data_IF_329210954523
#
_entry.id   IF_329210954523
#
_cell.length_a   1.000
_cell.length_b   1.000
_cell.length_c   1.000
_cell.angle_alpha   90.00
_cell.angle_beta   90.00
_cell.angle_gamma   90.00
#
_symmetry.space_group_name_H-M   'P 1'
#
loop_
_entity.id
_entity.type
_entity.pdbx_description
1 polymer ?
#
# COMPACT_ATOMS: atom_id res chain seq x y z
N UNK A 1 -6.64 0.21 15.62
CA UNK A 1 -6.03 -1.09 15.15
C UNK A 1 -4.91 -0.77 14.51
N UNK A 2 -4.98 0.24 13.54
CA UNK A 2 -3.75 0.85 12.80
C UNK A 2 -2.46 1.15 13.52
N UNK A 3 -2.82 1.84 14.59
CA UNK A 3 -1.43 2.08 15.40
C UNK A 3 -0.68 1.02 15.47
N UNK A 4 -1.00 0.30 16.00
CA UNK A 4 -0.29 -1.39 16.35
C UNK A 4 0.20 -2.24 15.21
N UNK A 5 -0.39 -1.90 14.00
CA UNK A 5 0.12 -2.23 12.46
C UNK A 5 1.25 -1.69 12.12
N UNK A 6 1.36 0.06 12.56
CA UNK A 6 2.25 1.09 12.21
C UNK A 6 3.26 0.78 13.16
N UNK A 7 3.45 0.30 14.85
CA UNK A 7 4.74 -0.36 15.00
C UNK A 7 5.17 -1.55 14.73
N UNK A 8 4.52 -2.34 14.52
CA UNK A 8 4.82 -3.68 13.96
C UNK A 8 5.72 -3.79 12.54
N UNK A 9 5.06 -2.83 11.97
CA UNK A 9 5.60 -2.00 10.43
C UNK A 9 7.26 -1.69 11.01
N UNK A 10 7.73 -1.04 11.73
CA UNK A 10 8.68 -0.45 12.59
C UNK A 10 10.05 -1.32 12.74
N UNK A 11 8.81 -2.18 13.49
CA UNK A 11 9.82 -3.08 14.01
C UNK A 11 10.21 -4.88 12.67
N UNK A 12 9.25 -4.80 12.00
CA UNK A 12 9.95 -5.77 10.73
C UNK A 12 10.40 -5.13 9.64
N UNK A 13 10.56 -3.49 9.38
CA UNK A 13 11.22 -2.84 8.94
C UNK A 13 13.11 -3.12 9.14
N UNK A 14 13.15 -2.62 10.86
CA UNK A 14 14.59 -2.93 11.48
C UNK A 14 15.10 -4.38 11.25
N UNK A 15 14.00 -5.43 11.39
CA UNK A 15 14.42 -6.49 11.17
C UNK A 15 15.07 -6.69 9.65
N UNK A 16 14.41 -6.00 9.19
CA UNK A 16 15.25 -6.38 7.27
C UNK A 16 13.59 -7.24 7.05
N UNK A 17 12.77 -7.45 7.26
CA UNK A 17 11.62 -8.12 6.80
C UNK A 17 10.79 -7.33 6.08
N UNK A 18 11.02 -6.66 5.07
CA UNK A 18 9.99 -5.84 4.27
C UNK A 18 8.60 -6.53 3.57
N UNK A 19 9.04 -8.06 3.40
CA UNK A 19 7.70 -8.31 2.99
C UNK A 19 6.75 -8.62 4.46
N UNK A 20 7.20 -8.30 5.29
CA UNK A 20 5.76 -8.47 6.81
C UNK A 20 5.24 -7.46 6.79
N UNK A 21 6.36 -6.45 6.71
CA UNK A 21 5.58 -4.64 7.17
C UNK A 21 4.87 -4.28 5.34
N UNK A 22 5.49 -4.86 4.55
CA UNK A 22 4.25 -4.25 3.52
C UNK A 22 3.05 -5.25 3.78
N UNK A 23 3.27 -6.66 4.53
CA UNK A 23 1.31 -7.01 4.74
C UNK A 23 0.68 -6.37 5.37
N UNK A 24 1.66 -6.13 6.90
CA UNK A 24 0.55 -4.44 7.48
C UNK A 24 0.51 -3.50 7.28
N UNK A 25 0.97 -3.00 5.89
CA UNK A 25 0.99 -1.83 5.23
C UNK A 25 -0.53 -2.10 4.38
N UNK A 26 -0.52 -3.37 4.05
CA UNK A 26 -1.83 -3.16 3.02
C UNK A 26 -2.78 -3.82 3.85
N UNK A 27 -2.73 -4.12 5.14
CA UNK A 27 -4.35 -4.27 6.16
C UNK A 27 -4.47 -3.05 7.01
N UNK A 28 -3.38 -2.55 6.79
CA UNK A 28 -3.95 -0.36 7.41
C UNK A 28 -4.61 0.17 6.13
N UNK A 29 -4.20 -0.42 4.91
CA UNK A 29 -5.01 0.60 3.89
C UNK A 29 -6.50 0.40 3.77
N UNK A 30 -6.73 -1.59 3.99
CA UNK A 30 -8.06 -1.84 4.24
C UNK A 30 -8.98 -1.57 5.07
N UNK A 31 -8.23 -0.94 6.22
CA UNK A 31 -8.88 -0.54 6.86
C UNK A 31 -9.03 1.13 6.66
N UNK A 32 -8.45 1.56 6.51
CA UNK A 32 -8.77 2.93 5.48
C UNK A 32 -9.74 3.02 4.38
N UNK A 33 -9.93 1.72 3.91
CA UNK A 33 -10.99 1.91 2.68
C UNK A 33 -12.44 1.95 3.27
N UNK A 34 -12.39 0.85 4.66
CA UNK A 34 -13.78 0.32 5.22
C UNK A 34 -14.72 1.37 6.30
N UNK A 35 -13.24 1.41 7.41
CA UNK A 35 -13.86 2.66 8.27
C UNK A 35 -13.74 3.67 8.14
N UNK A 36 -12.53 4.26 7.91
CA UNK A 36 -12.57 5.78 7.37
C UNK A 36 -13.03 6.43 6.10
N UNK A 37 -13.49 5.42 5.08
CA UNK A 37 -13.76 5.87 3.75
C UNK A 37 -12.34 7.47 3.63
N UNK A 38 -11.40 7.08 3.64
CA UNK A 38 -9.59 7.73 3.67
C UNK A 38 -9.03 7.39 2.53
N UNK A 39 -9.43 7.25 1.28
CA UNK A 39 -8.70 6.59 0.18
C UNK A 39 -7.44 7.27 0.24
N UNK A 40 -7.14 8.49 0.34
CA UNK A 40 -5.55 9.12 0.21
C UNK A 40 -4.55 8.59 1.11
N UNK A 41 -5.47 7.88 2.42
CA UNK A 41 -4.70 7.00 2.83
C UNK A 41 -4.10 6.22 2.82
N UNK A 42 -5.47 5.40 2.31
CA UNK A 42 -4.73 4.37 1.98
C UNK A 42 -4.20 4.00 0.55
N UNK A 43 -4.20 4.86 -0.50
CA UNK A 43 -3.23 5.14 -1.78
C UNK A 43 -1.64 5.21 -0.85
N UNK A 44 -1.42 5.44 0.02
CA UNK A 44 -0.15 6.06 0.53
C UNK A 44 0.57 4.93 1.13
N UNK A 45 -0.82 4.15 1.88
CA UNK A 45 0.54 2.86 2.49
C UNK A 45 0.15 1.56 1.41
N UNK A 46 -0.66 1.68 0.35
CA UNK A 46 -0.79 0.61 -0.64
C UNK A 46 0.74 0.91 -1.40
N UNK A 47 1.08 1.87 -1.99
CA UNK A 47 2.10 2.27 -2.53
C UNK A 47 3.51 2.04 -1.43
N UNK A 48 3.32 2.41 -0.34
CA UNK A 48 4.39 1.86 0.40
C UNK A 48 5.08 0.46 0.13
N UNK A 49 3.31 -0.18 0.38
CA UNK A 49 3.44 -1.59 0.60
C UNK A 49 4.17 -2.30 -1.12
N UNK A 50 3.64 -1.79 -1.95
CA UNK A 50 4.25 -1.98 -3.52
C UNK A 50 5.82 -2.04 -3.76
N UNK A 51 6.34 -0.62 -3.06
CA UNK A 51 7.74 -0.34 -2.46
C UNK A 51 8.11 -1.37 -2.11
N UNK A 52 8.16 -2.16 -1.32
CA UNK A 52 8.78 -3.03 -0.30
C UNK A 52 8.44 -4.40 -0.68
N UNK A 53 7.37 -4.36 -1.23
CA UNK A 53 7.03 -6.01 -2.52
C UNK A 53 7.75 -5.71 -3.30
N UNK A 54 8.37 -4.71 -3.88
CA UNK A 54 9.04 -4.73 -5.38
C UNK A 54 10.88 -4.57 -5.09
N UNK A 55 11.20 -4.59 -3.38
CA UNK A 55 12.17 -4.79 -3.51
C UNK A 55 12.84 -5.85 -3.24
N UNK A 56 12.07 -7.17 -2.70
CA UNK A 56 11.75 -7.98 -2.40
C UNK A 56 11.75 -8.82 -3.59
N UNK A 57 11.50 -8.82 -4.99
CA UNK A 57 11.47 -9.58 -5.73
C UNK A 57 9.79 -9.90 -5.89
N UNK A 58 9.28 -9.36 -5.26
CA UNK A 58 7.90 -9.80 -4.80
C UNK A 58 6.72 -9.01 -6.05
N UNK A 59 6.86 -9.12 -7.36
CA UNK A 59 6.21 -8.14 -8.36
C UNK A 59 5.31 -8.43 -8.26
N UNK A 60 4.26 -9.56 -8.27
CA UNK A 60 3.02 -10.33 -8.19
C UNK A 60 2.00 -9.12 -7.32
N UNK A 61 2.84 -9.89 -5.85
CA UNK A 61 1.96 -9.20 -4.59
C UNK A 61 2.39 -7.31 -4.96
N UNK A 62 3.36 -6.76 -5.61
CA UNK A 62 3.60 -5.27 -5.78
C UNK A 62 2.32 -4.58 -6.62
N UNK A 63 2.56 -5.50 -8.07
CA UNK A 63 1.22 -5.40 -8.73
C UNK A 63 -0.09 -5.44 -8.06
N UNK A 64 -0.50 -6.21 -7.38
CA UNK A 64 -1.98 -5.96 -7.14
C UNK A 64 -2.17 -4.78 -6.03
N UNK A 65 -1.24 -4.18 -5.28
CA UNK A 65 -1.06 -2.89 -4.32
C UNK A 65 -1.17 -1.88 -5.50
N UNK A 66 -0.24 -1.49 -6.43
CA UNK A 66 -0.54 -0.89 -7.01
C UNK A 66 -1.83 -0.81 -8.29
N UNK A 67 -2.34 -1.75 -8.72
CA UNK A 67 -3.59 -1.59 -9.33
C UNK A 67 -4.59 -1.30 -8.28
N UNK A 68 -4.62 -1.54 -6.86
CA UNK A 68 -5.41 -0.93 -5.95
C UNK A 68 -5.40 1.05 -5.83
N UNK A 69 -3.81 1.07 -5.89
CA UNK A 69 -3.30 2.46 -5.61
C UNK A 69 -3.79 3.32 -6.72
N UNK A 70 -4.30 2.83 -8.30
CA UNK A 70 -4.81 2.93 -9.19
C UNK A 70 -5.65 3.24 -9.51
N UNK A 71 -6.68 2.45 -8.74
CA UNK A 71 -8.10 2.87 -8.56
C UNK A 71 -8.67 3.74 -7.47
N UNK A 72 -8.15 3.67 -6.59
CA UNK A 72 -8.31 5.07 -5.67
C UNK A 72 -8.25 5.90 -5.86
N UNK A 73 -6.51 6.33 -6.64
CA UNK A 73 -5.73 7.41 -7.37
C UNK A 73 -7.12 7.97 -8.46
N UNK A 74 -7.74 7.09 -9.24
CA UNK A 74 -8.84 7.60 -10.45
C UNK A 74 -10.67 7.72 -9.53
N UNK A 75 -10.80 7.05 -8.18
CA UNK A 75 -11.82 7.90 -7.57
C UNK A 75 -11.98 9.19 -6.80
N UNK A 76 -9.94 9.30 -7.03
CA UNK A 76 -9.92 10.82 -5.98
C UNK A 76 -9.72 11.66 -7.15
N UNK A 77 -10.52 11.39 -8.14
CA UNK A 77 -9.89 12.20 -9.65
C UNK A 77 -8.64 12.58 -10.05
N UNK A 78 -7.79 11.74 -9.56
CA UNK A 78 -6.23 11.88 -9.38
C UNK A 78 -5.79 10.83 -10.54
N UNK A 79 -6.21 11.22 -12.26
CA UNK A 79 -6.20 10.37 -13.11
C UNK A 79 -4.74 10.17 -13.81
N UNK A 80 -4.10 11.24 -13.70
CA UNK A 80 -2.90 10.89 -14.13
C UNK A 80 -2.08 9.96 -13.26
N UNK A 81 -1.99 9.81 -12.31
CA UNK A 81 -1.35 9.01 -11.44
C UNK A 81 -1.45 7.69 -11.48
N UNK A 82 -3.03 7.76 -11.59
CA UNK A 82 -3.71 6.35 -12.18
C UNK A 82 -3.22 5.26 -13.46
N UNK A 83 -2.96 6.64 -14.56
CA UNK A 83 -2.85 6.01 -15.79
C UNK A 83 -1.17 6.18 -15.64
N UNK A 84 -0.74 6.83 -15.41
CA UNK A 84 1.48 6.20 -14.88
C UNK A 84 1.42 4.49 -14.09
N UNK A 85 0.15 4.89 -13.48
CA UNK A 85 0.46 2.97 -12.54
C UNK A 85 0.03 2.28 -13.30
N UNK A 86 -1.12 2.73 -14.09
CA UNK A 86 -1.73 1.27 -15.32
C UNK A 86 -0.50 1.07 -16.07
N UNK A 87 0.01 1.81 -16.94
CA UNK A 87 1.34 2.24 -17.95
C UNK A 87 2.50 1.15 -17.54
N UNK A 88 2.44 1.22 -16.30
CA UNK A 88 3.98 0.83 -15.68
C UNK A 88 3.93 -1.18 -15.92
#
# INVERSE_FOLDING_TARGET
AANCLQKAIEIYTDMGRFTMAAKHHQSIAEMYESEAVDLERAVHHYEQAADYFRGEESISSANKCLLKVAQYAAQLENYDKAIQIYEQ
#
